data_IF_647876511216
#
_entry.id   IF_647876511216
#
_cell.length_a   1.000
_cell.length_b   1.000
_cell.length_c   1.000
_cell.angle_alpha   90.00
_cell.angle_beta   90.00
_cell.angle_gamma   90.00
#
_symmetry.space_group_name_H-M   'P 1'
#
loop_
_entity.id
_entity.type
_entity.pdbx_description
1 polymer ?
#
# COMPACT_ATOMS: atom_id res chain seq x y z
N UNK A 1 20.95 -24.94 -48.07
CA UNK A 1 20.20 -24.42 -46.83
C UNK A 1 20.99 -23.35 -45.59
N UNK A 2 22.19 -23.70 -46.43
CA UNK A 2 22.83 -22.38 -45.79
C UNK A 2 22.91 -21.34 -45.57
N UNK A 3 22.02 -20.54 -46.61
CA UNK A 3 21.78 -19.19 -46.97
C UNK A 3 20.30 -18.79 -46.12
N UNK A 4 19.66 -19.86 -45.84
CA UNK A 4 18.43 -19.90 -45.13
C UNK A 4 18.82 -19.98 -43.52
N UNK A 5 19.87 -20.20 -43.00
CA UNK A 5 19.93 -20.43 -41.74
C UNK A 5 20.17 -19.04 -41.63
N UNK A 6 21.39 -18.60 -42.03
CA UNK A 6 22.02 -16.90 -42.17
C UNK A 6 20.98 -15.70 -42.13
N UNK A 7 19.83 -15.94 -42.85
CA UNK A 7 19.19 -14.98 -42.61
C UNK A 7 17.77 -15.22 -41.35
N UNK A 8 17.79 -16.28 -40.93
CA UNK A 8 17.12 -16.46 -39.73
C UNK A 8 18.13 -16.17 -38.88
N UNK A 9 19.35 -16.28 -38.74
CA UNK A 9 19.85 -15.51 -37.71
C UNK A 9 19.94 -14.07 -37.68
N UNK A 10 20.03 -13.79 -38.67
CA UNK A 10 20.19 -11.92 -38.80
C UNK A 10 18.70 -11.22 -38.03
N UNK A 11 18.08 -12.51 -38.68
CA UNK A 11 16.37 -12.19 -38.23
C UNK A 11 16.21 -11.45 -36.72
N UNK A 12 17.03 -13.15 -36.24
CA UNK A 12 16.61 -13.44 -34.83
C UNK A 12 17.57 -12.60 -33.80
N UNK A 13 18.98 -11.85 -34.89
CA UNK A 13 20.10 -11.22 -33.93
C UNK A 13 19.25 -9.83 -34.07
N UNK A 14 18.39 -9.12 -35.13
CA UNK A 14 18.05 -8.31 -35.12
C UNK A 14 16.78 -7.94 -34.39
N UNK A 15 15.75 -9.11 -34.10
CA UNK A 15 14.72 -8.92 -33.33
C UNK A 15 15.67 -8.26 -31.94
N UNK A 16 16.66 -9.37 -31.33
CA UNK A 16 17.16 -9.06 -30.29
C UNK A 16 17.76 -7.87 -29.89
N UNK A 17 18.59 -7.25 -30.57
CA UNK A 17 18.72 -5.77 -30.63
C UNK A 17 17.85 -4.84 -30.52
N UNK A 18 16.63 -5.02 -31.32
CA UNK A 18 15.20 -4.29 -31.27
C UNK A 18 14.62 -4.50 -30.06
N UNK A 19 14.73 -5.38 -29.86
CA UNK A 19 14.16 -5.52 -28.27
C UNK A 19 15.03 -5.04 -27.27
N UNK A 20 16.34 -5.31 -27.30
CA UNK A 20 17.07 -4.74 -26.40
C UNK A 20 17.09 -2.92 -26.21
N UNK A 21 17.31 -2.53 -27.33
CA UNK A 21 16.57 -0.55 -27.36
C UNK A 21 15.78 -0.84 -26.83
N UNK A 22 14.84 -1.29 -27.39
CA UNK A 22 13.28 -0.74 -26.82
C UNK A 22 13.09 -1.26 -25.17
N UNK A 23 13.55 -1.80 -24.47
CA UNK A 23 13.24 -1.85 -23.18
C UNK A 23 14.98 -0.51 -22.59
N UNK A 24 15.68 -0.58 -23.10
CA UNK A 24 16.90 0.11 -22.65
C UNK A 24 16.26 1.51 -22.89
N UNK A 25 15.22 1.65 -23.71
CA UNK A 25 14.80 3.28 -24.09
C UNK A 25 12.96 3.47 -22.93
N UNK A 26 12.68 2.28 -22.97
CA UNK A 26 11.37 2.24 -22.09
C UNK A 26 12.32 2.75 -20.60
N UNK A 27 13.37 2.12 -20.11
CA UNK A 27 13.31 3.02 -18.71
C UNK A 27 13.37 4.08 -18.25
N UNK A 28 14.14 5.29 -18.64
CA UNK A 28 13.58 6.79 -18.81
C UNK A 28 12.05 7.23 -18.97
N UNK A 29 11.61 6.66 -20.33
CA UNK A 29 10.25 6.45 -20.42
C UNK A 29 9.23 6.02 -19.22
N UNK A 30 9.77 5.16 -18.81
CA UNK A 30 8.71 4.98 -16.89
C UNK A 30 9.36 5.63 -15.79
N UNK A 31 11.05 5.87 -15.66
CA UNK A 31 11.14 6.35 -14.57
C UNK A 31 10.81 8.27 -14.39
N UNK A 32 10.00 8.82 -15.24
CA UNK A 32 9.81 10.13 -15.74
C UNK A 32 9.49 10.71 -14.32
N UNK A 33 9.84 11.90 -14.16
CA UNK A 33 9.63 13.07 -13.29
C UNK A 33 9.87 14.39 -13.77
N UNK A 34 8.23 15.01 -13.80
CA UNK A 34 8.08 16.13 -14.33
C UNK A 34 7.06 17.23 -13.43
N UNK A 35 7.14 17.21 -12.69
CA UNK A 35 5.92 18.01 -11.50
C UNK A 35 6.04 19.30 -12.43
N UNK A 36 4.82 19.53 -12.15
CA UNK A 36 3.73 20.75 -12.89
C UNK A 36 3.82 22.28 -12.20
N UNK A 37 5.11 22.17 -10.45
CA UNK A 37 4.06 23.13 -9.82
C UNK A 37 3.03 23.63 -9.14
N UNK A 38 2.94 21.93 -8.84
CA UNK A 38 1.22 22.19 -7.52
C UNK A 38 1.66 22.73 -6.27
N UNK A 39 0.62 22.95 -5.97
CA UNK A 39 0.75 23.82 -4.46
C UNK A 39 0.01 22.19 -3.39
N UNK A 40 0.08 21.28 -4.34
CA UNK A 40 -0.99 20.10 -4.06
C UNK A 40 -0.72 18.73 -4.06
N UNK A 41 -0.28 18.10 -3.85
CA UNK A 41 0.66 16.73 -3.69
C UNK A 41 -0.38 15.59 -3.53
N UNK A 42 -0.55 14.14 -4.61
CA UNK A 42 -0.94 13.17 -3.65
C UNK A 42 0.14 12.03 -3.61
N UNK A 43 0.35 11.46 -2.85
CA UNK A 43 1.27 10.40 -2.58
C UNK A 43 0.53 8.98 -2.31
N UNK A 44 1.11 8.09 -3.67
CA UNK A 44 0.70 6.91 -3.36
C UNK A 44 1.01 5.95 -2.08
N UNK A 45 0.27 5.68 -1.22
CA UNK A 45 0.08 5.14 0.29
C UNK A 45 0.65 3.34 -0.07
N UNK A 46 1.06 2.86 -1.05
CA UNK A 46 1.45 1.79 -0.69
C UNK A 46 3.11 1.54 -0.91
N UNK A 47 3.71 3.02 -1.41
CA UNK A 47 5.03 3.56 -1.44
C UNK A 47 5.56 2.63 -0.47
N UNK A 48 6.44 1.27 -0.14
CA UNK A 48 7.51 1.16 1.20
C UNK A 48 8.00 2.02 2.13
N UNK A 49 7.65 1.63 3.29
CA UNK A 49 7.91 2.31 4.61
C UNK A 49 9.42 2.94 4.33
N UNK A 50 10.23 2.04 4.28
CA UNK A 50 12.17 2.87 3.89
C UNK A 50 11.91 3.62 3.34
N UNK A 51 11.58 4.00 2.24
CA UNK A 51 11.42 5.62 1.36
C UNK A 51 10.62 6.88 1.80
N UNK A 52 9.83 6.27 2.99
CA UNK A 52 9.12 7.57 3.67
C UNK A 52 10.15 8.89 3.95
N UNK A 53 11.39 9.17 4.24
CA UNK A 53 11.96 10.03 4.29
C UNK A 53 12.53 10.85 3.07
N UNK A 54 12.35 9.81 1.96
CA UNK A 54 12.41 10.28 0.68
C UNK A 54 10.91 11.42 0.01
N UNK A 55 10.18 10.65 0.22
CA UNK A 55 8.89 11.11 0.13
C UNK A 55 8.63 12.50 1.23
N UNK A 56 9.10 12.50 3.00
CA UNK A 56 8.99 13.67 3.12
C UNK A 56 10.25 14.68 2.67
N UNK A 57 11.06 14.13 2.29
CA UNK A 57 11.85 15.24 1.45
C UNK A 57 11.49 16.01 0.12
N UNK A 58 10.51 15.02 -0.73
CA UNK A 58 10.06 15.28 -1.77
C UNK A 58 8.93 16.62 -1.27
N UNK A 59 8.40 16.20 -0.54
CA UNK A 59 7.01 16.70 0.04
C UNK A 59 7.47 18.57 0.65
N UNK A 60 8.59 18.27 1.26
CA UNK A 60 9.40 19.22 2.07
C UNK A 60 10.20 20.86 0.31
N UNK A 61 10.73 19.54 -0.37
CA UNK A 61 11.40 20.50 -1.90
C UNK A 61 10.20 20.52 -2.53
N UNK A 62 8.89 20.35 -2.78
CA UNK A 62 7.84 21.18 -3.43
C UNK A 62 7.41 22.36 -2.60
N UNK A 63 7.01 22.18 -1.89
CA UNK A 63 6.31 23.44 -0.90
C UNK A 63 4.91 23.03 -0.97
N UNK A 64 4.56 21.76 -0.90
CA UNK A 64 3.09 21.47 -1.24
C UNK A 64 2.31 21.95 -0.21
N UNK A 65 1.10 22.41 0.35
CA UNK A 65 0.23 23.11 0.86
C UNK A 65 -0.57 22.15 1.27
N UNK A 66 -0.61 21.34 0.46
CA UNK A 66 -2.64 20.27 0.87
C UNK A 66 -1.43 18.87 0.19
N UNK A 67 -1.63 17.98 1.26
CA UNK A 67 -1.02 16.20 0.92
C UNK A 67 -2.35 15.40 1.28
N UNK A 68 -2.75 15.16 -0.28
CA UNK A 68 -3.37 13.52 -0.30
C UNK A 68 -3.14 12.51 -0.37
N UNK A 69 -3.11 11.32 0.37
CA UNK A 69 -2.67 10.40 0.20
C UNK A 69 -3.97 9.33 -0.10
N UNK A 70 -3.71 8.27 -0.97
CA UNK A 70 -4.22 7.73 -1.48
C UNK A 70 -3.49 5.75 -1.20
N UNK A 71 -4.55 5.09 -0.99
CA UNK A 71 -4.27 3.80 -0.85
C UNK A 71 -5.51 2.30 -0.70
N UNK A 72 -5.47 1.73 -1.11
CA UNK A 72 -6.46 0.54 -0.84
C UNK A 72 -6.54 -0.20 0.43
N UNK A 73 -7.28 -0.97 0.97
CA UNK A 73 -7.22 -1.72 2.15
C UNK A 73 -6.45 -2.16 2.39
N UNK A 74 -5.61 -2.13 3.37
CA UNK A 74 -4.32 -3.53 3.85
C UNK A 74 -5.22 -4.17 4.71
N UNK A 75 -4.60 -5.51 4.97
CA UNK A 75 -4.42 -6.75 5.87
C UNK A 75 -5.05 -5.86 7.11
N UNK A 76 -5.61 -6.74 7.80
CA UNK A 76 -5.74 -6.61 9.06
C UNK A 76 -4.06 -6.96 10.05
N UNK A 77 -3.03 -5.97 9.86
CA UNK A 77 -2.34 -6.66 10.02
C UNK A 77 -1.12 -5.41 10.68
N UNK A 78 -0.99 -5.73 12.32
CA UNK A 78 -0.46 -5.13 13.33
C UNK A 78 0.47 -6.24 14.04
N UNK A 79 1.56 -4.90 14.64
CA UNK A 79 2.96 -5.58 15.48
C UNK A 79 2.49 -5.00 16.43
N UNK A 80 2.65 -5.84 17.75
CA UNK A 80 2.17 -5.49 19.21
C UNK A 80 3.21 -5.87 20.19
N UNK A 81 3.25 -5.01 21.40
CA UNK A 81 4.16 -5.31 22.00
C UNK A 81 2.81 -5.83 23.45
N UNK A 82 3.84 -6.68 24.75
CA UNK A 82 3.43 -6.67 25.52
C UNK A 82 2.29 -5.42 26.18
N UNK A 83 1.01 -5.87 27.00
CA UNK A 83 -0.31 -5.11 27.01
C UNK A 83 -0.72 -3.90 26.20
N UNK A 84 -0.30 -4.23 24.73
CA UNK A 84 -0.61 -3.54 23.85
C UNK A 84 -2.30 -4.14 23.31
N UNK A 85 -3.37 -3.81 22.46
CA UNK A 85 -4.71 -4.00 22.40
C UNK A 85 -4.97 -3.33 20.93
N UNK A 86 -5.28 -4.26 20.33
CA UNK A 86 -5.80 -3.81 19.11
C UNK A 86 -7.09 -4.08 19.22
N UNK A 87 -8.27 -2.74 19.04
CA UNK A 87 -9.72 -3.02 19.73
C UNK A 87 -9.97 -2.68 17.80
N UNK A 88 -11.32 -3.59 17.42
CA UNK A 88 -11.99 -3.41 16.79
C UNK A 88 -13.61 -2.58 16.86
N UNK A 89 -13.52 -1.99 16.43
CA UNK A 89 -15.40 -1.81 16.57
C UNK A 89 -15.80 -2.03 14.99
N UNK A 90 -16.99 -2.92 15.03
CA UNK A 90 -17.52 -3.34 13.66
C UNK A 90 -18.59 -2.63 13.25
N UNK A 91 -19.11 -2.15 12.03
CA UNK A 91 -19.83 -1.53 11.29
C UNK A 91 -21.22 -1.83 11.54
N UNK A 92 -21.61 -3.07 11.60
CA UNK A 92 -22.70 -3.75 12.22
C UNK A 92 -22.19 -5.32 13.39
N UNK A 93 -23.31 -5.36 14.06
CA UNK A 93 -23.06 -6.62 14.91
C UNK A 93 -22.81 -8.00 13.97
N UNK A 94 -22.15 -8.86 14.12
CA UNK A 94 -22.07 -10.18 13.38
C UNK A 94 -21.77 -11.30 14.01
N UNK A 95 -21.79 -12.40 13.87
CA UNK A 95 -21.33 -13.50 14.10
C UNK A 95 -21.07 -14.84 12.66
N UNK A 96 -19.18 -15.59 12.60
CA UNK A 96 -19.00 -16.52 12.00
C UNK A 96 -18.10 -16.55 12.46
N UNK A 97 -17.22 -17.02 11.22
CA UNK A 97 -15.87 -18.66 11.23
C UNK A 97 -15.07 -16.92 11.56
N UNK A 98 -14.31 -17.03 12.70
CA UNK A 98 -13.18 -15.91 12.58
C UNK A 98 -11.89 -16.82 12.27
N UNK A 99 -10.90 -16.30 10.81
CA UNK A 99 -9.61 -16.92 10.99
C UNK A 99 -8.92 -15.24 11.24
N UNK A 100 -7.73 -15.90 11.81
CA UNK A 100 -6.54 -15.10 12.26
C UNK A 100 -5.40 -15.31 12.13
N UNK A 101 -4.54 -14.99 11.70
CA UNK A 101 -3.17 -15.57 10.76
C UNK A 101 -2.06 -14.53 11.91
N UNK A 102 -1.60 -15.34 12.63
CA UNK A 102 -0.13 -14.67 13.55
C UNK A 102 0.58 -15.32 13.67
N UNK A 103 2.25 -14.35 13.73
CA UNK A 103 2.92 -15.31 14.81
C UNK A 103 3.60 -14.41 15.61
N UNK A 104 4.56 -14.54 16.27
CA UNK A 104 5.64 -13.96 17.25
C UNK A 104 6.56 -14.51 17.75
N UNK A 105 6.76 -13.84 19.30
CA UNK A 105 8.12 -14.37 19.22
C UNK A 105 8.05 -16.02 20.10
N UNK A 106 9.13 -15.93 20.69
CA UNK A 106 9.07 -17.20 22.14
C UNK A 106 8.22 -17.21 23.14
N UNK A 107 7.06 -18.06 23.48
CA UNK A 107 6.97 -17.70 24.83
C UNK A 107 5.78 -17.07 24.66
N UNK A 108 5.47 -16.23 23.77
CA UNK A 108 4.40 -15.53 23.47
C UNK A 108 3.02 -15.82 22.88
N UNK A 109 1.95 -15.45 22.96
CA UNK A 109 0.78 -15.94 22.72
C UNK A 109 0.03 -15.00 21.97
N UNK A 110 -1.66 -15.29 21.27
CA UNK A 110 -2.03 -14.53 21.19
C UNK A 110 -3.52 -14.98 21.93
N UNK A 111 -4.13 -13.57 22.27
CA UNK A 111 -5.88 -13.66 22.93
C UNK A 111 -6.51 -12.76 22.45
N UNK A 112 -7.92 -13.37 21.24
CA UNK A 112 -8.82 -12.78 20.77
C UNK A 112 -9.86 -12.52 21.49
N UNK A 113 -10.51 -11.53 22.05
CA UNK A 113 -11.98 -11.64 22.93
C UNK A 113 -12.74 -11.03 22.06
N UNK A 114 -14.07 -11.25 21.63
CA UNK A 114 -15.46 -10.09 21.80
C UNK A 114 -15.86 -9.78 22.96
N UNK A 115 -17.08 -8.82 22.80
CA UNK A 115 -18.36 -8.94 23.97
C UNK A 115 -18.68 -9.46 24.93
N UNK A 116 -18.59 -10.92 24.58
CA UNK A 116 -19.03 -11.30 25.40
C UNK A 116 -18.31 -12.71 25.96
N UNK A 117 -16.69 -12.27 25.81
CA UNK A 117 -15.71 -13.32 26.11
C UNK A 117 -14.10 -13.52 25.19
N UNK A 118 -13.69 -14.58 25.92
CA UNK A 118 -12.45 -14.79 25.47
C UNK A 118 -12.97 -15.90 23.80
N UNK A 119 -12.54 -16.00 22.68
CA UNK A 119 -12.95 -16.46 21.56
C UNK A 119 -12.20 -17.55 21.09
N UNK A 120 -10.77 -16.85 21.12
CA UNK A 120 -9.01 -17.35 20.81
C UNK A 120 -8.43 -17.31 21.90
N UNK A 121 -7.51 -18.25 22.01
CA UNK A 121 -6.28 -18.51 22.46
C UNK A 121 -5.29 -19.36 22.39
N UNK A 122 -4.09 -18.79 21.96
CA UNK A 122 -2.91 -19.88 21.64
C UNK A 122 -1.87 -19.56 21.08
N UNK A 123 -0.70 -20.51 21.32
CA UNK A 123 0.78 -20.08 21.02
C UNK A 123 0.76 -19.58 19.81
N UNK A 124 2.30 -18.32 19.71
CA UNK A 124 2.46 -17.49 18.34
C UNK A 124 3.52 -17.75 18.12
N UNK A 125 4.34 -18.76 18.83
CA UNK A 125 6.09 -18.80 18.45
C UNK A 125 5.89 -19.77 16.98
N UNK A 126 7.28 -18.92 16.36
CA UNK A 126 7.33 -19.58 14.87
C UNK A 126 6.72 -18.87 13.88
N UNK A 127 6.63 -19.98 12.22
CA UNK A 127 6.19 -19.06 11.64
C UNK A 127 4.66 -18.69 11.63
N UNK A 128 3.99 -17.75 10.85
CA UNK A 128 2.71 -17.59 10.89
C UNK A 128 1.32 -18.13 9.97
N UNK A 129 0.74 -18.23 11.14
CA UNK A 129 0.20 -19.65 10.66
C UNK A 129 -1.36 -19.44 10.90
N UNK A 130 -2.24 -20.04 10.02
CA UNK A 130 -3.84 -19.82 10.28
C UNK A 130 -4.28 -20.44 11.72
N UNK A 131 -5.26 -19.47 12.20
CA UNK A 131 -6.12 -19.96 13.32
C UNK A 131 -7.37 -19.89 13.11
N UNK A 132 -8.23 -20.91 13.98
CA UNK A 132 -9.71 -20.76 13.23
C UNK A 132 -10.17 -20.99 15.14
N UNK A 133 -11.29 -19.88 14.91
CA UNK A 133 -12.24 -20.06 16.22
C UNK A 133 -13.85 -19.72 15.20
N UNK A 134 -14.95 -19.78 16.19
CA UNK A 134 -16.30 -18.86 15.60
C UNK A 134 -16.56 -18.00 16.84
N UNK A 135 -17.26 -16.69 16.42
CA UNK A 135 -17.80 -16.07 16.73
C UNK A 135 -19.36 -16.31 16.78
N UNK A 136 -20.01 -17.21 18.18
CA UNK A 136 -20.98 -17.17 18.23
C UNK A 136 -21.79 -16.67 18.43
N UNK A 137 -22.27 -15.85 19.00
CA UNK A 137 -22.73 -14.24 19.35
C UNK A 137 -22.78 -13.46 18.53
N UNK A 138 -23.79 -12.40 18.05
CA UNK A 138 -23.12 -11.32 17.46
C UNK A 138 -22.89 -10.37 17.80
N UNK A 139 -21.43 -9.87 17.84
CA UNK A 139 -20.45 -9.24 18.78
C UNK A 139 -20.16 -7.74 17.67
N UNK A 140 -20.49 -6.58 18.46
CA UNK A 140 -19.93 -5.32 17.92
C UNK A 140 -18.30 -5.31 18.21
N UNK A 141 -17.23 -5.90 19.18
CA UNK A 141 -16.07 -5.38 19.08
C UNK A 141 -15.44 -6.89 18.78
N UNK A 142 -13.86 -6.58 18.36
CA UNK A 142 -13.40 -7.62 18.91
C UNK A 142 -11.95 -6.76 19.15
N UNK A 143 -11.09 -7.54 20.29
CA UNK A 143 -9.98 -7.47 20.98
C UNK A 143 -8.77 -7.96 20.53
N UNK A 144 -7.62 -7.88 20.25
CA UNK A 144 -6.59 -8.42 19.91
C UNK A 144 -5.24 -8.20 20.72
N UNK A 145 -4.72 -9.44 21.64
CA UNK A 145 -4.26 -8.45 22.70
C UNK A 145 -2.35 -9.82 22.93
N UNK A 146 -1.39 -9.49 22.82
CA UNK A 146 -0.50 -10.48 23.04
C UNK A 146 -0.28 -11.19 24.23
N UNK A 147 0.04 -12.15 24.96
CA UNK A 147 0.12 -12.62 25.83
C UNK A 147 1.33 -13.19 25.93
N UNK A 148 2.05 -13.86 27.19
CA UNK A 148 3.38 -14.07 27.30
C UNK A 148 3.30 -14.84 28.69
N UNK A 149 4.16 -16.37 28.68
CA UNK A 149 4.39 -17.06 29.98
C UNK A 149 5.72 -16.48 30.96
N UNK A 150 6.20 -15.55 30.88
CA UNK A 150 6.80 -14.88 31.54
C UNK A 150 7.22 -13.23 31.38
N UNK A 151 8.40 -12.79 31.92
CA UNK A 151 8.48 -11.32 31.71
C UNK A 151 8.82 -11.05 30.81
N UNK A 152 8.90 -10.36 29.42
CA UNK A 152 9.03 -10.06 28.51
C UNK A 152 9.88 -8.69 28.77
N UNK A 153 10.84 -8.24 27.55
CA UNK A 153 11.16 -6.66 27.92
C UNK A 153 9.84 -5.66 27.08
N UNK A 154 9.23 -5.05 27.98
CA UNK A 154 7.85 -4.19 27.34
C UNK A 154 8.30 -3.64 26.09
N UNK A 155 9.44 -3.10 25.05
CA UNK A 155 9.45 -2.84 24.24
C UNK A 155 9.77 -3.89 22.90
N UNK A 156 9.64 -5.24 23.48
CA UNK A 156 9.88 -6.34 22.36
C UNK A 156 8.25 -6.55 21.68
N UNK A 157 8.17 -6.73 20.78
CA UNK A 157 7.17 -6.71 19.42
C UNK A 157 7.10 -7.87 19.46
N UNK A 158 5.87 -8.82 20.58
CA UNK A 158 5.85 -10.03 20.73
C UNK A 158 5.07 -10.68 19.75
N UNK A 159 4.03 -10.14 19.25
CA UNK A 159 2.96 -10.75 18.19
C UNK A 159 2.72 -9.58 16.96
N UNK A 160 2.65 -10.51 15.83
CA UNK A 160 2.10 -9.80 14.25
C UNK A 160 1.19 -10.28 13.89
N UNK A 161 -0.03 -10.04 13.66
CA UNK A 161 -0.63 -10.56 13.14
C UNK A 161 -0.61 -9.92 11.44
N UNK A 162 -1.05 -11.03 10.72
CA UNK A 162 -0.92 -10.84 9.52
C UNK A 162 -1.85 -10.48 8.55
N UNK A 163 -3.41 -11.02 9.03
CA UNK A 163 -4.41 -11.05 8.70
C UNK A 163 -5.33 -11.40 9.91
N UNK A 164 -6.55 -11.01 9.74
CA UNK A 164 -7.72 -11.68 10.35
C UNK A 164 -9.22 -11.65 9.95
N UNK A 165 -9.78 -12.27 9.45
CA UNK A 165 -11.09 -12.55 8.70
C UNK A 165 -11.95 -12.69 9.43
N UNK A 166 -13.71 -12.47 8.89
CA UNK A 166 -14.50 -12.93 9.53
C UNK A 166 -14.73 -13.94 8.08
N UNK A 167 -16.08 -14.96 8.15
CA UNK A 167 -16.62 -15.42 6.95
C UNK A 167 -15.62 -14.96 5.36
N UNK A 168 -14.09 -15.33 5.76
CA UNK A 168 -12.96 -14.95 4.44
C UNK A 168 -13.56 -13.65 4.03
N UNK A 169 -13.77 -11.90 5.03
CA UNK A 169 -13.68 -11.09 4.67
C UNK A 169 -13.19 -10.03 5.58
N UNK A 170 -12.28 -9.69 5.00
CA UNK A 170 -10.80 -8.86 5.81
C UNK A 170 -11.60 -7.79 6.75
N UNK A 171 -11.00 -7.62 8.11
CA UNK A 171 -11.56 -7.17 9.11
C UNK A 171 -11.56 -5.49 8.65
N UNK A 172 -10.72 -5.00 7.82
CA UNK A 172 -10.63 -3.59 8.03
C UNK A 172 -11.92 -3.20 7.19
N UNK A 173 -12.23 -4.36 6.07
CA UNK A 173 -13.38 -4.10 5.31
C UNK A 173 -14.97 -4.07 6.12
N UNK A 174 -14.64 -4.85 7.61
CA UNK A 174 -15.68 -4.62 8.26
C UNK A 174 -16.15 -3.65 9.09
N UNK A 175 -14.84 -2.73 9.57
CA UNK A 175 -14.93 -2.47 10.83
C UNK A 175 -15.62 -1.20 10.45
N UNK A 176 -15.73 -0.20 11.76
CA UNK A 176 -16.20 1.10 11.93
C UNK A 176 -15.17 2.08 12.26
N UNK A 177 -14.44 1.52 13.37
CA UNK A 177 -13.20 1.94 13.75
C UNK A 177 -12.32 0.78 13.71
N UNK A 178 -10.61 1.05 13.95
CA UNK A 178 -9.93 0.33 14.82
C UNK A 178 -9.16 1.31 15.27
N UNK A 179 -8.48 0.68 16.59
CA UNK A 179 -7.71 1.67 17.55
C UNK A 179 -6.62 0.81 18.29
N UNK A 180 -5.69 0.83 18.44
CA UNK A 180 -4.13 0.61 19.26
C UNK A 180 -4.13 0.96 20.51
N UNK A 181 -4.56 0.59 21.33
CA UNK A 181 -4.39 0.63 22.87
C UNK A 181 -3.23 0.53 23.61
N UNK A 182 -2.11 1.42 23.35
CA UNK A 182 -0.95 0.83 24.22
C UNK A 182 -0.69 0.30 25.60
N UNK A 183 0.26 -0.16 26.02
CA UNK A 183 0.51 -0.62 27.24
C UNK A 183 1.08 1.21 28.28
N UNK A 184 1.46 2.05 27.23
CA UNK A 184 1.64 3.01 27.98
C UNK A 184 0.34 4.25 28.44
N UNK A 185 -1.14 3.76 27.71
CA UNK A 185 -2.21 4.46 27.98
C UNK A 185 -2.53 5.03 27.03
N UNK A 186 -1.67 5.14 26.34
CA UNK A 186 -2.21 5.81 24.84
C UNK A 186 -2.71 5.53 23.97
N UNK A 187 -4.05 5.86 23.19
CA UNK A 187 -4.56 4.94 22.59
C UNK A 187 -4.54 6.31 21.04
N UNK A 188 -4.37 5.32 20.16
CA UNK A 188 -3.99 5.91 18.03
C UNK A 188 -4.77 5.44 17.52
N UNK A 189 -5.28 5.46 16.40
CA UNK A 189 -5.78 5.25 15.45
C UNK A 189 -4.68 3.71 14.37
N UNK A 190 -5.58 2.62 14.10
CA UNK A 190 -5.13 1.99 13.65
C UNK A 190 -5.25 2.13 12.26
N UNK A 191 -4.50 1.56 11.24
CA UNK A 191 -4.17 1.90 9.78
C UNK A 191 -4.64 0.74 8.86
N UNK A 192 -6.36 0.92 8.84
CA UNK A 192 -6.97 0.27 7.78
C UNK A 192 -6.70 0.29 6.55
N UNK A 193 -6.37 1.33 5.73
CA UNK A 193 -5.66 1.01 4.59
C UNK A 193 -4.10 1.59 4.25
N UNK A 194 -3.58 1.77 3.50
CA UNK A 194 -2.01 2.00 2.81
C UNK A 194 -2.36 3.67 2.93
N UNK A 195 -3.24 4.28 3.03
CA UNK A 195 -3.73 5.67 3.06
C UNK A 195 -2.97 6.62 4.08
N UNK A 196 -4.17 5.18 5.17
CA UNK A 196 -3.35 5.67 7.15
C UNK A 196 -2.47 5.09 7.56
N UNK A 197 -1.88 3.86 6.84
CA UNK A 197 -0.50 3.75 7.05
C UNK A 197 0.59 4.69 6.91
N UNK A 198 0.65 5.27 5.30
CA UNK A 198 1.59 6.28 4.63
C UNK A 198 1.40 7.62 5.86
N UNK A 199 0.37 7.97 6.06
CA UNK A 199 -0.34 9.45 6.87
C UNK A 199 0.10 9.26 8.32
N UNK A 200 0.40 7.95 8.81
CA UNK A 200 0.77 8.02 10.31
C UNK A 200 2.61 8.01 10.27
N UNK A 201 3.08 7.51 9.11
CA UNK A 201 4.79 7.21 9.42
C UNK A 201 5.31 8.81 8.87
N UNK A 202 4.51 9.60 7.85
CA UNK A 202 4.86 10.65 7.32
C UNK A 202 4.78 11.60 8.94
N UNK A 203 3.55 11.85 9.26
CA UNK A 203 3.74 12.64 10.77
C UNK A 203 5.02 12.48 11.75
N UNK A 204 4.97 10.73 11.75
CA UNK A 204 6.15 10.32 12.48
C UNK A 204 7.59 10.82 11.85
N UNK A 205 7.31 11.20 10.72
CA UNK A 205 8.68 12.22 10.36
C UNK A 205 8.57 13.41 10.29
N UNK A 206 7.76 13.92 10.72
CA UNK A 206 7.31 15.26 11.13
C UNK A 206 6.50 16.23 10.20
N UNK A 207 5.98 15.14 9.20
CA UNK A 207 4.91 15.91 8.75
C UNK A 207 3.91 16.62 9.38
N UNK A 208 3.81 17.98 9.10
CA UNK A 208 2.47 18.57 9.41
C UNK A 208 0.94 17.97 9.33
N UNK A 209 0.37 17.10 10.81
CA UNK A 209 -0.39 16.30 10.30
C UNK A 209 -2.05 17.05 9.26
N UNK A 210 -1.86 18.08 9.97
CA UNK A 210 -2.75 19.16 9.37
C UNK A 210 -3.14 19.93 7.82
N UNK A 211 -2.13 19.50 7.46
CA UNK A 211 -1.39 18.93 5.96
C UNK A 211 -2.04 18.37 5.00
N UNK A 212 -2.17 16.91 5.90
CA UNK A 212 -2.32 15.36 5.55
C UNK A 212 -3.94 14.98 5.30
N UNK A 213 -4.28 14.26 4.04
CA UNK A 213 -5.51 14.36 3.84
C UNK A 213 -6.00 13.15 3.60
N UNK A 214 -6.09 11.79 4.20
CA UNK A 214 -6.29 10.40 3.83
C UNK A 214 -7.61 10.15 2.84
N UNK A 215 -6.96 9.64 1.45
CA UNK A 215 -8.15 9.44 0.63
C UNK A 215 -8.43 7.45 0.79
N UNK A 216 -8.75 6.81 1.69
CA UNK A 216 -8.74 5.62 1.55
C UNK A 216 -9.45 5.20 0.21
N UNK A 217 -9.17 4.04 -0.91
CA UNK A 217 -10.26 3.62 -1.79
C UNK A 217 -10.27 1.88 -1.48
N UNK A 218 -11.62 1.97 -1.98
CA UNK A 218 -12.24 1.16 -2.07
C UNK A 218 -12.01 0.08 -3.34
N UNK A 219 -11.96 -1.10 -3.31
CA UNK A 219 -11.54 -1.91 -4.66
C UNK A 219 -12.96 -1.75 -5.65
N UNK A 220 -13.22 -1.20 -6.53
CA UNK A 220 -13.99 -0.88 -7.32
C UNK A 220 -13.12 -1.27 -8.67
N UNK A 221 -12.80 -2.33 -8.78
CA UNK A 221 -12.25 -3.22 -10.22
C UNK A 221 -11.50 -3.59 -10.09
N UNK A 222 -10.42 -4.30 -10.93
CA UNK A 222 -9.54 -4.41 -11.45
C UNK A 222 -8.04 -4.38 -11.03
N UNK A 223 -7.61 -2.86 -11.37
CA UNK A 223 -6.42 -1.59 -10.99
C UNK A 223 -6.87 -0.91 -9.85
N UNK A 224 -6.18 -0.78 -9.06
CA UNK A 224 -5.58 -0.37 -7.37
C UNK A 224 -5.02 0.86 -7.45
N UNK A 225 -4.30 1.17 -8.74
CA UNK A 225 -3.65 2.60 -9.45
C UNK A 225 -5.17 3.69 -10.37
N UNK A 226 -5.96 2.40 -10.83
CA UNK A 226 -6.93 3.56 -11.36
C UNK A 226 -8.36 3.58 -9.91
N UNK A 227 -8.37 2.98 -9.30
CA UNK A 227 -8.99 3.15 -8.07
C UNK A 227 -9.14 4.60 -7.25
N UNK A 228 -7.13 4.39 -6.76
CA UNK A 228 -6.66 5.46 -6.34
C UNK A 228 -7.14 6.87 -6.95
N UNK A 229 -6.58 6.62 -8.03
CA UNK A 229 -6.52 7.77 -9.36
C UNK A 229 -8.36 8.40 -9.57
N UNK A 230 -9.29 7.80 -9.40
CA UNK A 230 -10.68 8.58 -9.16
C UNK A 230 -11.08 8.13 -8.40
N UNK A 231 -10.63 8.27 -7.13
CA UNK A 231 -11.03 8.51 -5.72
C UNK A 231 -10.38 9.80 -5.55
N UNK A 232 -9.53 10.20 -5.81
CA UNK A 232 -8.80 11.60 -5.90
C UNK A 232 -9.31 12.64 -6.84
N UNK A 233 -9.57 11.94 -8.19
CA UNK A 233 -10.04 12.72 -8.85
C UNK A 233 -11.39 13.80 -7.85
N UNK A 234 -12.47 12.27 -7.95
CA UNK A 234 -13.21 12.99 -6.54
C UNK A 234 -13.40 14.27 -5.89
N UNK A 235 -11.83 14.22 -5.49
CA UNK A 235 -11.81 14.78 -4.47
C UNK A 235 -11.10 16.39 -5.09
N UNK A 236 -10.57 15.82 -6.37
CA UNK A 236 -10.20 16.99 -6.60
C UNK A 236 -11.29 18.10 -7.57
N UNK A 237 -12.07 17.45 -7.84
CA UNK A 237 -13.44 17.97 -8.22
C UNK A 237 -13.79 18.82 -7.17
N UNK A 238 -14.41 18.25 -6.07
CA UNK A 238 -14.75 18.93 -4.67
C UNK A 238 -14.45 20.07 -4.35
N UNK A 239 -12.98 19.75 -4.54
CA UNK A 239 -12.28 20.86 -3.85
C UNK A 239 -12.34 21.94 -5.11
N UNK A 240 -11.87 21.90 -6.32
CA UNK A 240 -11.48 22.30 -7.36
C UNK A 240 -10.13 22.53 -7.46
N UNK A 241 -9.18 21.64 -7.46
CA UNK A 241 -7.79 20.90 -7.41
C UNK A 241 -7.63 21.36 -8.83
N UNK A 242 -7.12 21.70 -9.34
CA UNK A 242 -6.66 22.17 -10.95
C UNK A 242 -5.57 21.87 -11.56
N UNK A 243 -4.37 21.48 -10.51
CA UNK A 243 -3.12 21.14 -10.33
C UNK A 243 -2.94 20.48 -9.48
N UNK A 244 -1.92 19.18 -9.54
CA UNK A 244 -1.50 18.17 -8.34
C UNK A 244 -0.25 17.45 -8.82
N UNK A 245 0.87 17.04 -8.16
CA UNK A 245 1.71 16.39 -8.40
C UNK A 245 1.42 15.25 -7.78
N UNK A 246 1.37 14.22 -8.33
CA UNK A 246 1.04 12.70 -7.83
C UNK A 246 2.80 12.37 -7.58
N UNK A 247 3.09 11.52 -6.37
CA UNK A 247 4.74 11.17 -5.97
C UNK A 247 3.98 9.39 -6.08
N UNK A 248 5.11 8.98 -7.09
CA UNK A 248 4.98 7.37 -6.93
C UNK A 248 6.15 7.11 -6.70
N UNK A 249 7.03 5.51 -7.02
CA UNK A 249 7.96 5.19 -7.02
C UNK A 249 8.44 4.56 -8.24
N UNK A 250 9.64 4.52 -8.58
CA UNK A 250 10.50 4.20 -9.56
C UNK A 250 9.79 4.22 -11.25
N UNK A 251 9.82 2.82 -11.31
CA UNK A 251 9.26 2.65 -12.79
C UNK A 251 7.58 3.01 -13.10
N UNK A 252 7.00 2.82 -12.10
CA UNK A 252 5.58 2.86 -11.47
C UNK A 252 5.38 4.40 -12.15
N UNK A 253 5.87 5.53 -12.11
CA UNK A 253 5.68 6.77 -11.78
C UNK A 253 5.15 6.96 -13.31
N UNK A 254 4.57 6.71 -15.05
CA UNK A 254 4.35 6.86 -15.73
C UNK A 254 3.08 6.54 -15.54
N UNK A 255 2.77 5.25 -15.37
CA UNK A 255 1.84 4.71 -15.15
C UNK A 255 0.56 5.42 -14.19
N UNK A 256 1.13 5.87 -13.21
CA UNK A 256 0.54 6.68 -12.12
C UNK A 256 0.22 7.83 -12.67
N UNK A 257 1.26 9.37 -13.14
CA UNK A 257 0.60 10.09 -13.88
C UNK A 257 -0.61 9.79 -15.13
N UNK A 258 -0.29 8.71 -15.63
CA UNK A 258 -1.48 8.62 -17.04
C UNK A 258 -2.77 8.28 -16.24
N UNK A 259 -3.25 7.58 -14.83
CA UNK A 259 -4.06 6.87 -14.67
C UNK A 259 -4.98 8.37 -13.82
N UNK A 260 -4.23 9.46 -12.98
CA UNK A 260 -4.42 9.68 -12.86
C UNK A 260 -5.16 11.42 -13.79
N UNK A 261 -4.00 11.79 -14.65
CA UNK A 261 -4.22 12.62 -15.47
C UNK A 261 -5.73 12.00 -16.50
N UNK A 262 -6.06 11.00 -16.91
CA UNK A 262 -7.68 10.15 -17.40
C UNK A 262 -8.56 10.52 -16.36
N UNK A 263 -7.99 10.06 -14.85
CA UNK A 263 -9.36 10.12 -14.06
C UNK A 263 -9.52 11.61 -13.77
N UNK A 264 -8.75 12.40 -13.71
CA UNK A 264 -9.28 13.73 -13.23
C UNK A 264 -9.60 14.48 -14.99
N UNK A 265 -9.20 14.02 -16.31
CA UNK A 265 -9.82 14.58 -17.43
C UNK A 265 -9.09 15.73 -17.50
N UNK A 266 -9.66 16.62 -18.47
CA UNK A 266 -8.70 18.13 -19.20
C UNK A 266 -8.71 19.44 -18.07
N UNK A 267 -9.52 19.03 -16.71
CA UNK A 267 -9.76 19.89 -15.52
C UNK A 267 -8.42 20.25 -14.54
N UNK A 268 -7.56 19.17 -15.04
CA UNK A 268 -6.61 18.99 -13.74
C UNK A 268 -5.50 18.95 -14.88
N UNK A 269 -4.43 19.68 -13.93
CA UNK A 269 -2.78 19.41 -14.89
C UNK A 269 -2.45 18.68 -13.74
N UNK A 270 -1.35 17.10 -14.01
CA UNK A 270 -1.13 16.45 -13.40
C UNK A 270 0.39 16.33 -13.67
N UNK A 271 1.35 16.45 -12.69
CA UNK A 271 2.71 16.01 -12.68
C UNK A 271 2.56 15.04 -11.82
N UNK A 272 4.46 14.82 -12.05
CA UNK A 272 4.79 13.60 -11.43
C UNK A 272 6.15 14.07 -10.60
N UNK A 273 5.98 12.98 -9.24
CA UNK A 273 7.67 13.27 -8.53
C UNK A 273 7.90 11.82 -8.67
N UNK A 274 9.17 11.07 -8.57
CA UNK A 274 9.20 9.91 -9.01
C UNK A 274 10.40 9.59 -7.67
N UNK A 275 9.97 9.11 -6.68
CA UNK A 275 11.00 8.29 -5.71
C UNK A 275 11.72 7.23 -6.27
N UNK A 276 12.98 7.34 -6.47
CA UNK A 276 13.94 6.32 -6.74
C UNK A 276 13.88 4.84 -6.45
N UNK A 277 13.81 4.11 -7.23
CA UNK A 277 14.06 2.54 -7.02
C UNK A 277 15.30 2.54 -7.06
N UNK A 278 16.46 2.03 -5.92
CA UNK A 278 17.91 1.94 -5.25
C UNK A 278 17.80 0.39 -6.49
N UNK A 279 17.09 -0.59 -6.18
CA UNK A 279 17.32 -2.07 -7.46
C UNK A 279 17.36 -1.29 -8.84
N UNK A 280 16.46 -0.16 -9.47
CA UNK A 280 16.90 0.13 -10.54
C UNK A 280 17.52 1.50 -11.02
N UNK A 281 18.81 1.13 -10.67
CA UNK A 281 19.79 1.81 -10.79
C UNK A 281 19.62 2.89 -12.67
N UNK A 282 19.73 3.81 -12.46
CA UNK A 282 19.77 4.75 -13.94
C UNK A 282 20.81 4.18 -14.63
N UNK A 283 20.77 3.52 -16.02
CA UNK A 283 21.88 3.08 -16.44
C UNK A 283 22.27 1.50 -16.28
N UNK A 284 22.08 1.15 -14.91
CA UNK A 284 22.22 0.01 -14.53
C UNK A 284 21.34 -1.24 -14.52
N UNK A 285 20.40 -1.14 -14.46
CA UNK A 285 19.47 -1.63 -13.89
C UNK A 285 19.35 -3.14 -14.97
N UNK A 286 19.47 -2.79 -16.10
CA UNK A 286 19.65 -3.98 -17.22
C UNK A 286 20.72 -5.32 -16.74
N UNK A 287 21.69 -4.87 -16.16
CA UNK A 287 22.37 -5.85 -15.06
C UNK A 287 21.84 -6.59 -14.14
N UNK A 288 20.67 -6.64 -14.03
CA UNK A 288 19.77 -7.08 -12.87
C UNK A 288 18.65 -8.17 -13.74
N UNK A 289 18.61 -9.45 -13.86
CA UNK A 289 17.52 -10.17 -13.96
C UNK A 289 15.94 -9.68 -13.46
N UNK A 290 16.52 -9.20 -12.51
CA UNK A 290 15.54 -8.46 -11.22
C UNK A 290 14.90 -7.37 -11.95
N UNK A 291 16.04 -6.40 -12.50
CA UNK A 291 15.40 -5.10 -13.55
C UNK A 291 14.80 -5.66 -14.39
N UNK A 292 15.14 -6.34 -15.28
CA UNK A 292 14.35 -6.75 -16.52
C UNK A 292 13.16 -7.30 -16.25
N UNK A 293 12.56 -7.96 -15.35
CA UNK A 293 11.64 -8.20 -15.21
C UNK A 293 10.90 -7.36 -14.54
N UNK A 294 10.65 -6.30 -13.13
CA UNK A 294 10.03 -5.21 -13.10
C UNK A 294 9.94 -4.43 -14.61
N UNK A 295 10.70 -4.20 -15.11
CA UNK A 295 10.72 -3.45 -16.54
C UNK A 295 9.45 -4.07 -17.74
N UNK A 296 9.79 -4.80 -17.94
CA UNK A 296 8.66 -5.64 -18.72
C UNK A 296 7.50 -5.93 -18.09
N UNK A 297 7.75 -6.14 -16.73
CA UNK A 297 6.00 -5.96 -16.01
C UNK A 297 5.59 -4.76 -15.95
N UNK A 298 5.96 -3.56 -16.05
CA UNK A 298 5.43 -2.18 -15.77
C UNK A 298 5.48 -2.01 -17.79
N UNK A 299 5.99 -2.23 -18.36
CA UNK A 299 5.62 -2.07 -20.00
C UNK A 299 4.29 -2.55 -20.21
N UNK A 300 3.96 -3.91 -20.15
CA UNK A 300 3.02 -4.12 -20.01
C UNK A 300 1.35 -3.62 -19.23
N UNK A 301 2.22 -3.20 -18.39
CA UNK A 301 0.90 -2.48 -17.13
C UNK A 301 0.60 -1.05 -17.95
N UNK A 302 1.21 -0.46 -18.36
CA UNK A 302 0.75 1.00 -19.20
C UNK A 302 -0.06 0.88 -19.89
N UNK A 303 -0.44 0.10 -20.77
CA UNK A 303 -1.46 -0.40 -21.63
C UNK A 303 -2.65 -0.68 -21.39
N UNK A 304 -2.26 -1.20 -19.85
CA UNK A 304 -3.80 -1.39 -19.54
C UNK A 304 -4.38 -0.33 -18.54
N UNK A 305 -3.51 1.00 -18.11
CA UNK A 305 -4.15 2.18 -17.82
C UNK A 305 -4.57 2.85 -18.90
N UNK A 306 -4.96 2.74 -20.28
CA UNK A 306 -5.64 3.04 -21.10
C UNK A 306 -6.71 2.42 -21.85
N UNK A 307 -7.07 1.23 -20.96
CA UNK A 307 -8.12 0.24 -21.21
C UNK A 307 -9.13 0.21 -20.11
N UNK A 308 -8.84 0.84 -18.78
CA UNK A 308 -9.84 1.30 -18.08
C UNK A 308 -10.74 2.11 -18.66
N UNK A 309 -12.36 1.93 -18.50
CA UNK A 309 -13.37 2.82 -18.56
C UNK A 309 -13.35 4.15 -17.99
N UNK A 310 -14.14 5.23 -18.36
CA UNK A 310 -14.66 6.29 -17.30
C UNK A 310 -15.58 5.90 -17.04
N UNK A 311 -15.62 5.73 -15.99
CA UNK A 311 -17.05 5.22 -15.39
C UNK A 311 -17.50 7.01 -15.45
N UNK A 312 -19.00 6.79 -15.86
CA UNK A 312 -19.73 7.82 -16.02
C UNK A 312 -20.31 8.65 -14.79
#
# INVERSE_FOLDING_TARGET
MMRKVGLWSVAVLSALVVGIITVALSFPFLTMNDPCGAKVAVVEGWIDPGYMPDVRDMLTEGAYDTIYITGTPRNFSYTLRIGDTVVVELQRPLSGDLLVNACGALNAGLVVLDDHGVILTDSVFGPCIDRRARIERPTTRLFFAPTHTGVPDPKWELLFLLYAKVDGINLHALQRSVRIHRSSGKVEPGTPSYADAMAGALVELGVLATRIHRLPTVMLGESRTWANAQRFAEEAKARSIHRVDVISFGIHARRSRLAYSEACGNGVVVGIRNVGDPELRPGQWWRSPMGWLKVLRELVGVPASYLVGTVQ
#
